data_IF_550593916122
#
_entry.id   IF_550593916122
#
_cell.length_a   1.000
_cell.length_b   1.000
_cell.length_c   1.000
_cell.angle_alpha   90.00
_cell.angle_beta   90.00
_cell.angle_gamma   90.00
#
_symmetry.space_group_name_H-M   'P 1'
#
loop_
_entity.id
_entity.type
_entity.pdbx_description
1 polymer ?
#
# COMPACT_ATOMS: atom_id res chain seq x y z
N UNK A 1 3.78 -16.59 20.44
CA UNK A 1 3.41 -16.03 20.26
C UNK A 1 3.39 -15.67 18.75
N UNK A 2 2.42 -16.51 17.85
CA UNK A 2 3.05 -16.11 16.15
C UNK A 2 2.00 -14.85 15.68
N UNK A 3 2.29 -13.74 15.84
CA UNK A 3 1.82 -12.87 15.15
C UNK A 3 1.94 -12.76 13.85
N UNK A 4 1.68 -13.25 13.06
CA UNK A 4 1.77 -13.73 11.56
C UNK A 4 0.66 -13.32 10.64
N UNK A 5 0.75 -13.21 9.70
CA UNK A 5 -0.27 -13.33 8.51
C UNK A 5 -0.04 -13.11 7.49
N UNK A 6 -0.45 -12.18 6.53
CA UNK A 6 -0.61 -13.55 5.20
C UNK A 6 0.44 -15.08 5.25
N UNK A 7 -0.49 -15.71 5.28
CA UNK A 7 0.44 -16.85 5.96
C UNK A 7 1.49 -17.39 5.06
N UNK A 8 2.72 -17.62 5.01
CA UNK A 8 3.65 -17.50 4.38
C UNK A 8 2.96 -18.92 3.41
N UNK A 9 2.54 -19.89 3.96
CA UNK A 9 1.46 -20.62 2.94
C UNK A 9 0.36 -19.73 1.89
N UNK A 10 -0.15 -18.47 2.10
CA UNK A 10 -0.87 -17.84 1.27
C UNK A 10 0.19 -17.04 0.59
N UNK A 11 1.13 -16.79 0.73
CA UNK A 11 2.54 -16.25 -0.04
C UNK A 11 2.94 -17.17 -1.00
N UNK A 12 2.79 -17.99 -0.30
CA UNK A 12 3.76 -19.37 -1.47
C UNK A 12 2.53 -19.76 -2.15
N UNK A 13 1.42 -19.55 -2.22
CA UNK A 13 0.11 -20.34 -2.90
C UNK A 13 0.21 -18.78 -4.10
N UNK A 14 -0.04 -18.13 -3.36
CA UNK A 14 0.18 -16.66 -4.41
C UNK A 14 1.36 -17.05 -5.48
N UNK A 15 2.53 -16.98 -5.22
CA UNK A 15 4.26 -17.34 -6.14
C UNK A 15 3.55 -18.49 -6.55
N UNK A 16 2.93 -19.72 -6.10
CA UNK A 16 3.28 -20.65 -6.49
C UNK A 16 1.95 -20.54 -8.27
N UNK A 17 1.10 -19.70 -7.63
CA UNK A 17 0.17 -19.81 -8.81
C UNK A 17 0.38 -18.84 -9.89
N UNK A 18 1.25 -17.97 -9.31
CA UNK A 18 2.03 -17.18 -10.22
C UNK A 18 2.88 -17.59 -11.33
N UNK A 19 3.65 -18.68 -10.63
CA UNK A 19 5.04 -19.61 -11.04
C UNK A 19 4.16 -20.04 -12.25
N UNK A 20 3.04 -20.47 -11.93
CA UNK A 20 2.51 -21.90 -12.98
C UNK A 20 1.49 -20.88 -14.08
N UNK A 21 1.35 -19.67 -13.78
CA UNK A 21 0.77 -18.67 -14.86
C UNK A 21 1.66 -17.77 -15.35
N UNK A 22 2.56 -17.56 -15.18
CA UNK A 22 4.04 -16.84 -15.66
C UNK A 22 5.16 -17.42 -14.84
N UNK A 23 6.05 -18.12 -15.87
CA UNK A 23 7.52 -18.77 -15.03
C UNK A 23 8.41 -18.03 -14.71
N UNK A 24 8.97 -17.36 -13.50
CA UNK A 24 9.86 -16.46 -13.51
C UNK A 24 9.33 -14.90 -12.64
N UNK A 25 7.89 -15.13 -12.68
CA UNK A 25 7.33 -14.25 -12.00
C UNK A 25 7.42 -13.67 -10.38
N UNK A 26 7.31 -14.92 -9.89
CA UNK A 26 7.60 -15.67 -8.37
C UNK A 26 8.66 -14.14 -8.28
N UNK A 27 10.10 -14.56 -8.77
CA UNK A 27 11.07 -14.06 -8.35
C UNK A 27 10.98 -12.67 -8.39
N UNK A 28 10.33 -11.79 -9.08
CA UNK A 28 9.73 -10.52 -9.22
C UNK A 28 9.49 -9.74 -7.66
N UNK A 29 8.60 -10.81 -7.19
CA UNK A 29 7.33 -10.64 -6.11
C UNK A 29 8.84 -11.29 -4.61
N UNK A 30 9.49 -12.11 -4.90
CA UNK A 30 10.87 -12.70 -3.72
C UNK A 30 11.17 -11.54 -3.42
N UNK A 31 10.64 -10.39 -1.96
CA UNK A 31 11.70 -9.88 -1.40
C UNK A 31 11.39 -9.63 -0.16
N UNK A 32 12.69 -9.29 0.61
CA UNK A 32 11.91 -9.06 2.16
C UNK A 32 11.14 -7.87 2.51
N UNK A 33 9.57 -7.92 2.56
CA UNK A 33 8.62 -7.00 3.15
C UNK A 33 8.32 -6.90 4.26
N UNK A 34 8.56 -5.39 4.19
CA UNK A 34 7.74 -4.67 5.51
C UNK A 34 7.05 -5.02 6.03
N UNK A 35 6.97 -5.54 7.55
CA UNK A 35 5.78 -5.40 8.30
C UNK A 35 5.55 -6.77 8.53
N UNK A 36 4.71 -7.38 9.87
CA UNK A 36 4.73 -8.69 10.11
C UNK A 36 3.41 -8.96 8.90
N UNK A 37 2.86 -9.79 8.27
CA UNK A 37 1.88 -10.11 7.58
C UNK A 37 0.93 -10.57 8.48
N UNK A 38 -0.16 -9.93 8.04
CA UNK A 38 -1.38 -9.95 8.69
C UNK A 38 -2.58 -10.93 8.71
N UNK A 39 -3.37 -12.05 9.57
CA UNK A 39 -3.94 -13.14 9.16
C UNK A 39 -5.61 -12.82 8.74
N UNK A 40 -5.74 -12.25 9.36
CA UNK A 40 -7.23 -11.13 8.84
C UNK A 40 -7.21 -9.92 7.98
N UNK A 41 -6.54 -10.56 6.96
CA UNK A 41 -6.72 -9.17 5.89
C UNK A 41 -7.98 -8.58 5.40
N UNK A 42 -8.53 -7.75 5.78
CA UNK A 42 -9.31 -7.22 5.40
C UNK A 42 -9.96 -6.82 3.91
N UNK A 43 -10.83 -7.65 3.52
CA UNK A 43 -11.32 -7.41 2.10
C UNK A 43 -11.54 -6.35 1.24
N UNK A 44 -10.97 -5.15 2.04
CA UNK A 44 -10.87 -3.83 0.93
C UNK A 44 -9.64 -3.25 0.49
N UNK A 45 -9.67 -2.06 0.01
CA UNK A 45 -8.18 -2.21 -0.87
C UNK A 45 -7.63 -0.88 0.45
N UNK A 46 -6.51 -0.49 0.61
CA UNK A 46 -5.94 0.33 1.37
C UNK A 46 -6.43 2.12 1.56
N UNK A 47 -6.71 2.17 0.36
CA UNK A 47 -7.72 3.55 0.57
C UNK A 47 -9.36 3.43 1.16
N UNK A 48 -9.80 2.62 1.41
CA UNK A 48 -11.06 2.18 2.52
C UNK A 48 -10.04 1.75 3.71
N UNK A 49 -9.26 2.07 4.38
CA UNK A 49 -8.79 1.41 5.47
C UNK A 49 -9.12 2.14 6.68
N UNK A 50 -9.30 3.56 6.31
CA UNK A 50 -9.96 4.66 7.21
C UNK A 50 -11.75 4.40 7.33
N UNK A 51 -12.61 4.05 6.50
CA UNK A 51 -13.72 3.51 7.17
C UNK A 51 -13.56 2.43 7.43
N UNK A 52 -12.91 1.02 7.21
CA UNK A 52 -12.94 -0.17 7.68
C UNK A 52 -12.62 0.26 9.30
N UNK A 53 -11.85 1.12 9.48
CA UNK A 53 -11.58 1.35 11.16
C UNK A 53 -12.66 1.83 12.19
N UNK A 54 -13.61 2.85 11.03
CA UNK A 54 -14.50 3.60 11.52
C UNK A 54 -15.66 2.53 12.28
N UNK A 55 -15.96 1.12 10.95
CA UNK A 55 -16.53 0.26 11.05
C UNK A 55 -15.97 -0.99 11.97
N UNK A 56 -14.88 -1.33 12.27
CA UNK A 56 -14.74 -2.28 12.79
C UNK A 56 -13.28 -1.68 14.06
N UNK A 57 -13.79 -1.14 15.09
CA UNK A 57 -13.05 -0.24 16.16
C UNK A 57 -12.42 -1.40 17.05
N UNK A 58 -12.23 -2.60 16.90
CA UNK A 58 -11.53 -3.83 17.51
C UNK A 58 -9.88 -3.86 16.96
N UNK A 59 -9.87 -3.35 15.45
CA UNK A 59 -8.95 -3.31 14.86
C UNK A 59 -8.36 -1.88 15.29
N UNK A 60 -6.54 -2.69 15.26
CA UNK A 60 -5.77 -1.93 15.63
C UNK A 60 -4.98 -1.18 14.54
N UNK A 61 -4.62 0.40 14.58
CA UNK A 61 -3.95 0.92 13.16
C UNK A 61 -2.98 0.04 12.35
N UNK A 62 -2.18 -0.72 13.62
CA UNK A 62 -0.76 -1.02 13.34
C UNK A 62 -0.94 -2.49 12.79
N UNK A 63 -2.06 -2.62 13.18
CA UNK A 63 -2.52 -4.06 11.77
C UNK A 63 -2.46 -4.02 10.52
N UNK A 64 -3.47 -2.72 9.99
CA UNK A 64 -3.57 -2.15 8.68
C UNK A 64 -2.00 -1.85 8.35
N UNK A 65 -1.07 -1.24 8.86
CA UNK A 65 -0.32 -0.39 8.26
C UNK A 65 0.66 -1.77 7.87
N UNK A 66 0.46 -2.94 8.53
CA UNK A 66 1.06 -3.91 8.11
C UNK A 66 0.80 -5.00 6.92
N UNK A 67 -1.12 -4.76 6.65
CA UNK A 67 -1.12 -5.75 5.70
C UNK A 67 -0.81 -5.36 4.10
N UNK A 68 -0.02 -6.78 3.52
CA UNK A 68 0.10 -7.10 2.42
C UNK A 68 -0.62 -7.44 1.62
N UNK A 69 -0.90 -6.77 0.39
CA UNK A 69 -1.65 -6.86 -0.99
C UNK A 69 -0.96 -6.91 -2.02
N UNK A 70 -1.32 -7.70 -3.25
CA UNK A 70 -0.52 -7.65 -4.11
C UNK A 70 -0.73 -6.32 -5.01
N UNK A 71 0.13 -6.16 -5.68
CA UNK A 71 -0.19 -4.91 -6.86
C UNK A 71 0.41 -5.19 -8.33
N UNK A 72 -1.11 -5.43 -9.17
CA UNK A 72 -0.82 -5.85 -10.56
C UNK A 72 -0.74 -4.90 -11.38
N UNK A 73 0.92 -4.86 -11.87
CA UNK A 73 1.16 -3.82 -12.74
C UNK A 73 0.59 -3.79 -13.82
N UNK A 74 0.30 -2.51 -14.88
CA UNK A 74 -0.10 -2.27 -16.25
C UNK A 74 0.19 -3.03 -17.32
N UNK A 75 -0.43 -3.95 -18.14
CA UNK A 75 -0.46 -4.98 -18.75
C UNK A 75 -1.30 -6.43 -17.57
N UNK A 76 -1.27 -6.10 -16.92
CA UNK A 76 -1.58 -7.63 -16.07
C UNK A 76 -0.53 -8.86 -15.95
N UNK A 77 0.73 -8.25 -16.76
CA UNK A 77 1.85 -9.70 -16.62
C UNK A 77 3.01 -9.42 -15.71
N UNK A 78 3.08 -8.82 -14.97
CA UNK A 78 4.04 -8.07 -13.81
C UNK A 78 3.12 -7.71 -12.70
N UNK A 79 3.50 -8.60 -11.51
CA UNK A 79 3.19 -7.62 -9.90
C UNK A 79 4.04 -7.67 -9.22
N UNK A 80 3.84 -7.27 -8.16
CA UNK A 80 4.41 -7.19 -6.62
C UNK A 80 3.50 -7.03 -5.23
N UNK A 81 3.69 -7.30 -4.27
CA UNK A 81 3.51 -7.33 -3.04
C UNK A 81 3.67 -5.43 -2.45
N UNK A 82 3.06 -5.51 -1.60
CA UNK A 82 3.24 -4.00 -1.14
C UNK A 82 2.53 -3.78 0.08
N UNK A 83 2.70 -3.42 0.88
CA UNK A 83 2.08 -2.42 2.61
C UNK A 83 2.16 -1.10 2.31
N UNK A 84 1.54 -0.62 3.28
CA UNK A 84 1.98 1.03 3.99
C UNK A 84 3.25 0.87 4.90
N UNK A 85 3.64 0.05 5.32
CA UNK A 85 4.80 -0.30 6.23
C UNK A 85 6.27 -0.14 5.17
N UNK A 86 5.85 -0.67 3.90
CA UNK A 86 7.05 -0.10 2.91
C UNK A 86 7.34 1.39 2.81
N UNK A 87 6.38 1.93 3.08
CA UNK A 87 6.38 3.93 3.29
C UNK A 87 6.91 4.22 3.96
N UNK A 88 7.13 3.78 5.33
CA UNK A 88 7.20 4.35 6.40
C UNK A 88 8.60 3.57 6.66
N UNK A 89 9.59 2.90 6.30
CA UNK A 89 10.62 2.34 6.52
C UNK A 89 11.47 3.64 6.47
N UNK A 90 12.71 3.23 6.74
CA UNK A 90 13.29 4.04 7.19
C UNK A 90 15.25 3.49 6.68
N UNK A 91 14.78 2.35 6.20
CA UNK A 91 15.92 1.13 5.81
C UNK A 91 15.85 0.93 4.55
N UNK A 92 16.79 1.10 3.57
CA UNK A 92 18.23 1.21 4.02
C UNK A 92 18.09 2.68 3.62
N UNK A 93 17.37 3.44 3.18
CA UNK A 93 17.57 4.99 3.14
C UNK A 93 16.06 5.09 3.38
N UNK A 94 16.45 6.27 3.95
CA UNK A 94 14.54 7.18 4.59
C UNK A 94 14.26 7.75 3.47
N UNK A 95 13.50 7.92 3.03
CA UNK A 95 11.81 8.84 2.33
C UNK A 95 12.67 10.10 2.50
N UNK A 96 12.90 10.78 1.66
CA UNK A 96 12.96 12.13 2.13
C UNK A 96 11.84 13.54 2.33
N UNK A 97 10.45 12.48 2.06
CA UNK A 97 10.05 13.25 2.89
C UNK A 97 8.89 11.94 4.29
N UNK A 98 9.06 12.61 5.49
CA UNK A 98 8.33 11.42 6.27
C UNK A 98 6.87 11.40 6.19
N UNK A 99 6.54 10.22 5.73
CA UNK A 99 5.23 10.03 5.56
C UNK A 99 4.47 9.17 6.59
N UNK A 100 3.37 9.09 7.21
CA UNK A 100 2.46 9.00 8.02
C UNK A 100 1.52 7.74 7.35
N UNK A 101 0.79 6.85 7.95
CA UNK A 101 -0.55 6.28 7.68
C UNK A 101 -0.97 6.83 6.39
N UNK A 102 -1.48 8.04 6.87
CA UNK A 102 -2.87 8.86 7.22
C UNK A 102 -2.47 9.25 5.21
N UNK A 103 -1.18 9.54 5.28
CA UNK A 103 -0.56 10.08 4.24
C UNK A 103 -0.38 9.03 3.11
N UNK A 104 -0.20 8.17 3.03
CA UNK A 104 -0.29 6.60 2.16
C UNK A 104 -1.45 6.29 2.15
N UNK A 105 -2.25 6.43 2.65
CA UNK A 105 -3.81 6.55 2.56
C UNK A 105 -4.48 7.17 1.76
N UNK A 106 -4.36 8.38 2.06
CA UNK A 106 -4.19 9.56 1.17
C UNK A 106 -3.96 9.54 -0.29
N UNK A 107 -2.57 8.99 -0.57
CA UNK A 107 -1.98 9.31 -1.90
C UNK A 107 -2.51 7.52 -2.81
N UNK A 108 -2.47 6.75 -2.26
CA UNK A 108 -3.37 5.79 -2.89
C UNK A 108 -5.24 5.93 -2.86
N UNK A 109 -5.49 7.01 -2.13
CA UNK A 109 -6.82 7.42 -2.47
C UNK A 109 -6.57 8.17 -3.83
N UNK A 110 -6.09 9.19 -3.96
CA UNK A 110 -5.72 10.06 -4.79
C UNK A 110 -5.14 9.11 -6.20
N UNK A 111 -4.67 8.27 -6.57
CA UNK A 111 -4.48 7.30 -7.60
C UNK A 111 -5.66 6.67 -7.65
N UNK A 112 -6.37 5.90 -6.67
CA UNK A 112 -7.64 5.61 -7.64
C UNK A 112 -8.77 6.81 -7.80
N UNK A 113 -8.80 7.77 -7.73
CA UNK A 113 -9.45 9.03 -7.77
C UNK A 113 -9.34 9.23 -8.92
N UNK A 114 -7.89 9.47 -9.67
CA UNK A 114 -7.10 9.72 -11.07
C UNK A 114 -7.32 8.19 -11.81
N UNK A 115 -7.70 7.65 -11.37
CA UNK A 115 -8.20 5.86 -12.44
C UNK A 115 -6.92 5.32 -12.63
N UNK A 116 -5.80 5.64 -12.07
CA UNK A 116 -4.57 5.07 -11.97
C UNK A 116 -4.26 3.77 -11.28
N UNK A 117 -5.37 3.38 -10.56
CA UNK A 117 -5.27 2.11 -9.57
C UNK A 117 -6.84 1.85 -9.49
N UNK A 118 -7.03 0.16 -9.12
CA UNK A 118 -8.60 -0.28 -9.08
C UNK A 118 -7.92 -1.41 -7.99
N UNK A 119 -9.41 -1.74 -7.46
CA UNK A 119 -9.83 -2.88 -6.39
C UNK A 119 -10.11 -4.07 -7.57
N UNK A 120 -9.28 -5.12 -7.93
CA UNK A 120 -10.37 -6.64 -8.37
C UNK A 120 -10.25 -7.17 -6.98
N UNK A 121 -11.27 -7.19 -6.46
CA UNK A 121 -12.08 -8.30 -5.84
C UNK A 121 -11.53 -9.88 -5.68
N UNK A 122 -12.09 -10.10 -6.76
CA UNK A 122 -11.56 -11.22 -7.23
C UNK A 122 -10.15 -12.27 -6.55
N UNK A 123 -9.23 -11.29 -6.97
CA UNK A 123 -7.80 -11.50 -6.92
C UNK A 123 -7.45 -10.97 -5.53
N UNK A 124 -8.22 -10.12 -4.75
CA UNK A 124 -8.06 -9.12 -3.66
C UNK A 124 -6.83 -8.37 -3.61
N UNK A 125 -6.62 -7.84 -4.77
CA UNK A 125 -5.35 -7.04 -5.65
C UNK A 125 -5.75 -5.34 -5.84
N UNK A 126 -4.24 -4.58 -5.92
CA UNK A 126 -4.70 -3.34 -6.74
C UNK A 126 -4.24 -3.27 -7.77
N UNK A 127 -4.91 -3.19 -9.07
CA UNK A 127 -4.46 -3.29 -10.38
C UNK A 127 -4.31 -1.77 -10.61
N UNK A 128 -2.85 -1.72 -11.63
CA UNK A 128 -2.63 -0.59 -12.24
C UNK A 128 -3.64 -0.85 -13.68
N UNK A 129 -4.28 0.02 -13.89
CA UNK A 129 -5.13 0.61 -15.06
C UNK A 129 -4.65 1.50 -16.04
N UNK A 130 -3.25 2.23 -15.66
CA UNK A 130 -2.39 3.21 -16.53
C UNK A 130 -1.27 3.08 -16.63
N UNK A 131 -0.36 3.06 -17.54
CA UNK A 131 0.88 2.93 -17.36
C UNK A 131 2.33 3.66 -16.50
N UNK A 132 2.99 3.14 -16.31
CA UNK A 132 3.61 3.74 -15.12
C UNK A 132 3.91 5.22 -15.37
N UNK A 133 4.05 5.82 -16.50
CA UNK A 133 4.46 7.38 -16.65
C UNK A 133 2.87 8.12 -15.66
N UNK A 134 2.23 7.50 -16.13
CA UNK A 134 0.49 7.71 -15.37
C UNK A 134 0.77 7.87 -13.75
N UNK A 135 1.30 7.01 -13.70
CA UNK A 135 1.57 7.15 -12.23
C UNK A 135 2.38 7.82 -11.79
N UNK A 136 3.58 7.61 -12.07
CA UNK A 136 4.63 8.90 -11.57
C UNK A 136 3.64 10.29 -11.47
N UNK A 137 2.98 10.68 -12.08
CA UNK A 137 2.58 11.91 -12.76
C UNK A 137 1.66 12.42 -11.63
N UNK A 138 0.36 11.22 -11.39
CA UNK A 138 -0.24 10.98 -10.49
C UNK A 138 0.32 11.25 -8.93
N UNK A 139 1.39 10.57 -8.94
CA UNK A 139 2.24 10.53 -7.13
C UNK A 139 3.16 11.86 -6.92
N UNK A 140 2.88 12.65 -8.46
CA UNK A 140 4.17 13.98 -8.55
C UNK A 140 2.84 14.82 -7.93
N UNK A 141 1.59 15.16 -8.77
CA UNK A 141 0.80 15.91 -8.37
C UNK A 141 0.50 15.82 -6.73
N UNK A 142 0.05 14.65 -6.06
CA UNK A 142 -0.11 14.43 -5.14
C UNK A 142 0.50 14.68 -3.95
N UNK A 143 1.74 14.65 -4.52
CA UNK A 143 3.08 15.38 -3.70
C UNK A 143 3.11 16.87 -3.25
N UNK A 144 2.51 17.32 -4.48
CA UNK A 144 2.50 19.04 -4.52
C UNK A 144 1.38 19.24 -3.69
N UNK A 145 0.56 18.65 -3.62
CA UNK A 145 -1.09 19.21 -2.83
C UNK A 145 -0.41 18.83 -1.42
N UNK A 146 0.12 17.87 -1.45
CA UNK A 146 0.54 16.88 0.10
C UNK A 146 1.03 17.93 1.13
N UNK A 147 2.12 18.83 0.18
CA UNK A 147 3.31 19.79 0.82
C UNK A 147 2.61 20.83 1.09
N UNK A 148 1.58 21.42 0.16
CA UNK A 148 0.74 22.51 0.43
C UNK A 148 -0.28 22.76 1.22
N UNK A 149 -0.83 21.07 1.83
CA UNK A 149 -1.53 21.05 3.04
C UNK A 149 -0.36 20.71 4.12
N UNK A 150 0.52 20.24 3.93
CA UNK A 150 1.41 20.57 4.88
C UNK A 150 1.75 22.06 5.88
N UNK A 151 1.86 22.93 4.81
CA UNK A 151 2.84 24.06 5.04
C UNK A 151 1.75 25.01 5.41
N UNK A 152 0.67 24.81 5.19
CA UNK A 152 -0.70 25.22 5.21
C UNK A 152 -1.26 25.04 7.25
N UNK A 153 -1.29 23.48 7.56
CA UNK A 153 -1.44 23.40 8.79
C UNK A 153 -0.36 23.09 9.91
N UNK A 154 0.88 23.89 9.41
CA UNK A 154 2.36 23.88 10.06
C UNK A 154 2.05 25.37 10.55
N UNK A 155 1.41 26.69 9.97
CA UNK A 155 1.26 27.44 10.24
C UNK A 155 0.29 28.19 11.50
N UNK A 156 -0.58 26.98 12.06
CA UNK A 156 -1.48 27.04 12.83
C UNK A 156 -1.40 26.56 14.11
N UNK A 157 -0.46 26.01 14.54
CA UNK A 157 0.29 25.41 15.82
C UNK A 157 0.78 26.81 16.32
N UNK A 158 -0.11 26.97 17.54
CA UNK A 158 0.84 28.24 18.43
C UNK A 158 2.33 27.65 18.84
N UNK A 159 3.02 28.53 18.13
CA UNK A 159 4.28 28.77 19.56
C UNK A 159 4.12 28.77 20.92
N UNK A 160 4.55 27.09 21.40
CA UNK A 160 4.38 27.23 23.13
C UNK A 160 6.07 27.74 23.31
N UNK A 161 5.85 28.50 23.94
CA UNK A 161 7.22 29.73 24.46
C UNK A 161 8.34 28.84 24.73
#
# INVERSE_FOLDING_TARGET
MNIEGMPEDERLAILESLEAQRPGSSTLAAGTLAGPATPNRPDVPIWEYASYLELHPEVDIDELVAVRFPVIFYGGDDFTIDSAAEYLRTDPVPSPTPMNLDSVIDMWRHLHAAGVVAWDAGRRAVEHRRPFDAYKAAVAEWGVRWRAREQLGGKDAPSAR
#
